data_IF_477058297348
#
_entry.id   IF_477058297348
#
_cell.length_a   1.000
_cell.length_b   1.000
_cell.length_c   1.000
_cell.angle_alpha   90.00
_cell.angle_beta   90.00
_cell.angle_gamma   90.00
#
_symmetry.space_group_name_H-M   'P 1'
#
loop_
_entity.id
_entity.type
_entity.pdbx_description
1 polymer ?
#
# COMPACT_ATOMS: atom_id res chain seq x y z
N UNK A 1 9.21 -4.49 -2.62
CA UNK A 1 8.37 -5.57 -1.55
C UNK A 1 7.56 -6.24 -2.12
N UNK A 2 7.52 -7.52 -2.57
CA UNK A 2 6.21 -8.67 -2.78
C UNK A 2 5.25 -8.88 -0.93
N UNK A 3 3.81 -8.55 -1.00
CA UNK A 3 3.33 -8.58 -0.10
C UNK A 3 3.50 -9.89 0.87
N UNK A 4 3.42 -10.20 2.34
CA UNK A 4 3.76 -11.08 2.94
C UNK A 4 2.53 -10.94 4.33
N UNK A 5 1.69 -11.72 4.10
CA UNK A 5 0.21 -12.59 4.84
C UNK A 5 -0.69 -11.68 4.72
N UNK A 6 -0.91 -10.77 3.43
CA UNK A 6 -1.32 -10.03 2.70
C UNK A 6 -0.89 -8.48 3.49
N UNK A 7 0.10 -8.27 4.33
CA UNK A 7 0.38 -6.67 4.34
C UNK A 7 1.75 -6.38 3.19
N UNK A 8 1.74 -4.94 3.44
CA UNK A 8 2.81 -4.34 2.20
C UNK A 8 3.47 -3.51 3.31
N UNK A 9 4.19 -3.56 2.77
CA UNK A 9 5.48 -2.38 3.29
C UNK A 9 6.48 -1.44 2.31
N UNK A 10 6.74 -0.29 3.26
CA UNK A 10 7.49 1.03 2.46
C UNK A 10 8.62 1.07 1.81
N UNK A 11 9.31 1.22 1.46
CA UNK A 11 10.68 1.62 1.19
C UNK A 11 11.30 2.47 1.43
N UNK A 12 11.98 3.62 2.65
CA UNK A 12 12.28 4.94 2.26
C UNK A 12 14.37 4.62 2.63
N UNK A 13 14.76 5.45 1.84
CA UNK A 13 16.23 5.43 2.11
C UNK A 13 17.34 6.54 2.86
N UNK A 14 17.51 6.21 4.09
CA UNK A 14 18.11 7.55 4.97
C UNK A 14 19.98 7.22 4.46
N UNK A 15 20.23 9.00 3.83
CA UNK A 15 21.27 8.90 3.26
C UNK A 15 22.58 9.32 4.14
N UNK A 16 21.62 9.82 5.19
CA UNK A 16 22.65 10.15 6.51
C UNK A 16 22.94 8.32 7.55
N UNK A 17 22.41 8.19 7.41
CA UNK A 17 22.84 6.42 8.35
C UNK A 17 23.08 5.72 7.44
N UNK A 18 22.50 5.47 5.94
CA UNK A 18 22.81 4.54 5.29
C UNK A 18 21.74 3.43 5.12
N UNK A 19 20.54 3.75 5.98
CA UNK A 19 20.08 2.60 6.56
C UNK A 19 18.33 2.80 5.30
N UNK A 20 17.56 1.77 5.32
CA UNK A 20 16.97 1.33 4.79
C UNK A 20 15.94 1.66 5.87
N UNK A 21 14.55 2.23 6.23
CA UNK A 21 13.45 2.14 6.75
C UNK A 21 12.26 2.06 6.36
N UNK A 22 11.20 1.11 6.83
CA UNK A 22 9.97 0.68 6.26
C UNK A 22 8.88 0.75 7.37
N UNK A 23 7.65 0.69 7.34
CA UNK A 23 6.77 0.58 7.65
C UNK A 23 5.28 -0.40 7.06
N UNK A 24 4.38 -0.72 7.86
CA UNK A 24 3.80 -1.74 7.51
C UNK A 24 2.55 -0.81 6.99
N UNK A 25 1.88 -1.00 5.88
CA UNK A 25 1.09 -0.28 5.16
C UNK A 25 -0.60 -1.00 5.24
N UNK A 26 -1.49 -0.03 5.43
CA UNK A 26 -3.11 -0.11 5.62
C UNK A 26 -3.08 -0.57 7.19
N UNK A 27 -2.37 -0.52 7.87
CA UNK A 27 -2.85 -0.68 9.46
C UNK A 27 -2.90 1.00 10.15
N UNK A 28 -3.62 1.16 11.17
CA UNK A 28 -3.51 2.46 11.89
C UNK A 28 -1.97 2.69 13.05
N UNK A 29 -1.96 1.43 13.48
CA UNK A 29 -0.75 1.15 14.19
C UNK A 29 0.29 1.49 13.44
N UNK A 30 1.48 2.13 14.39
CA UNK A 30 2.53 2.03 13.42
C UNK A 30 3.54 1.50 13.70
N UNK A 31 4.32 0.03 13.24
CA UNK A 31 4.82 -0.92 12.85
C UNK A 31 5.84 -0.32 11.93
N UNK A 32 7.23 -0.28 12.70
CA UNK A 32 8.45 0.49 11.62
C UNK A 32 9.52 -0.64 11.84
N UNK A 33 10.11 -0.60 10.40
CA UNK A 33 11.36 -1.66 10.67
C UNK A 33 12.66 -0.92 9.98
N UNK A 34 14.00 -1.71 9.72
CA UNK A 34 15.02 -0.99 9.62
C UNK A 34 16.04 -2.29 9.14
N UNK A 35 17.01 -1.82 8.22
CA UNK A 35 17.80 -2.56 7.71
C UNK A 35 19.24 -1.73 7.09
N UNK A 36 20.06 -2.43 7.50
CA UNK A 36 21.43 -1.97 6.29
C UNK A 36 21.79 -2.85 4.89
N UNK A 37 21.13 -3.34 4.62
CA UNK A 37 20.74 -4.18 3.30
C UNK A 37 19.55 -4.41 2.53
N UNK A 38 19.37 -4.96 1.70
CA UNK A 38 18.16 -5.20 0.78
C UNK A 38 17.73 -6.71 1.45
N UNK A 39 18.70 -7.43 1.63
CA UNK A 39 17.74 -8.92 2.06
C UNK A 39 17.67 -9.09 3.95
N UNK A 40 18.23 -7.91 4.13
CA UNK A 40 18.38 -7.54 5.91
C UNK A 40 16.71 -6.85 6.00
N UNK A 41 16.63 -5.74 4.49
CA UNK A 41 15.01 -5.39 4.86
C UNK A 41 13.90 -6.40 4.50
N UNK A 42 14.35 -7.28 3.74
CA UNK A 42 13.01 -8.46 3.93
C UNK A 42 12.57 -8.99 5.30
N UNK A 43 13.84 -9.63 5.37
CA UNK A 43 13.33 -10.39 6.54
C UNK A 43 12.67 -9.41 7.85
N UNK A 44 13.18 -8.31 8.02
CA UNK A 44 13.09 -7.17 8.95
C UNK A 44 11.42 -6.56 8.53
N UNK A 45 11.31 -6.76 7.29
CA UNK A 45 9.26 -6.47 7.08
C UNK A 45 8.75 -7.66 7.59
N UNK A 46 9.09 -9.06 7.37
CA UNK A 46 8.69 -10.17 7.66
C UNK A 46 8.31 -10.62 9.19
N UNK A 47 9.33 -9.63 9.78
CA UNK A 47 9.55 -10.18 11.06
C UNK A 47 8.43 -9.17 12.12
N UNK A 48 8.29 -7.96 11.32
CA UNK A 48 7.64 -6.68 11.79
C UNK A 48 6.25 -7.10 11.32
N UNK A 49 6.04 -7.71 10.12
CA UNK A 49 4.49 -8.20 10.07
C UNK A 49 4.00 -9.31 10.90
N UNK A 50 5.15 -10.13 11.85
CA UNK A 50 4.48 -11.18 12.55
C UNK A 50 4.50 -10.50 13.86
N UNK A 51 5.11 -9.98 14.24
CA UNK A 51 4.98 -8.88 15.46
C UNK A 51 4.04 -8.29 15.69
N UNK A 52 3.39 -7.49 14.49
CA UNK A 52 1.92 -6.95 14.09
C UNK A 52 0.75 -7.95 14.49
N UNK A 53 1.13 -9.34 13.96
CA UNK A 53 -0.01 -10.23 14.13
C UNK A 53 -0.17 -10.91 15.61
N UNK A 54 1.16 -10.73 16.33
CA UNK A 54 1.26 -11.20 17.66
C UNK A 54 0.84 -10.46 18.63
N UNK A 55 1.31 -9.30 18.17
CA UNK A 55 0.22 -8.03 19.34
C UNK A 55 -0.88 -7.92 19.25
N UNK A 56 -1.51 -8.19 18.07
CA UNK A 56 -3.15 -8.42 17.62
C UNK A 56 -3.63 -9.18 18.73
N UNK A 57 -2.89 -10.67 18.49
CA UNK A 57 -3.41 -11.56 19.06
C UNK A 57 -3.52 -11.93 20.74
N UNK A 58 -2.60 -11.02 21.22
CA UNK A 58 -2.01 -10.63 23.01
C UNK A 58 -3.21 -9.91 23.40
N UNK A 59 -3.64 -8.49 22.41
CA UNK A 59 -4.36 -7.85 22.61
C UNK A 59 -5.70 -8.08 22.43
N UNK A 60 -6.10 -9.46 21.69
CA UNK A 60 -7.25 -9.68 21.92
C UNK A 60 -8.28 -9.11 20.60
N UNK A 61 -7.35 -8.67 19.59
CA UNK A 61 -8.23 -7.88 19.01
C UNK A 61 -7.71 -8.25 17.36
N UNK A 62 -8.94 -8.18 16.21
CA UNK A 62 -8.67 -8.28 14.82
C UNK A 62 -7.75 -7.40 14.29
N UNK A 63 -6.71 -8.34 13.61
CA UNK A 63 -6.09 -7.48 13.02
C UNK A 63 -6.55 -6.79 11.57
N UNK A 64 -6.07 -5.38 11.11
CA UNK A 64 -6.25 -5.00 10.37
C UNK A 64 -6.50 -5.46 8.87
N UNK A 65 -8.07 -5.43 8.08
CA UNK A 65 -7.82 -6.23 7.20
C UNK A 65 -7.10 -4.99 5.72
N UNK A 66 -5.32 -5.05 5.02
CA UNK A 66 -5.37 -4.41 4.58
C UNK A 66 -6.16 -4.04 2.94
N UNK A 67 -7.00 -4.97 2.75
CA UNK A 67 -7.73 -4.92 1.52
C UNK A 67 -9.20 -4.66 1.80
N UNK A 68 -10.14 -3.88 2.42
CA UNK A 68 -11.00 -4.23 2.34
C UNK A 68 -12.20 -3.57 1.03
N UNK A 69 -11.70 -3.58 0.24
CA UNK A 69 -12.10 -3.42 -1.19
C UNK A 69 -13.23 -2.00 -1.45
N UNK A 70 -13.05 -1.29 0.09
CA UNK A 70 -13.74 -0.49 0.18
C UNK A 70 -12.95 0.99 0.09
N UNK A 71 -13.15 1.92 -1.09
CA UNK A 71 -12.42 3.14 -1.63
C UNK A 71 -12.86 3.68 -1.14
N UNK A 72 -13.07 4.89 -0.33
CA UNK A 72 -14.03 6.39 0.06
C UNK A 72 -12.94 7.36 -1.24
N UNK A 73 -13.46 7.46 -2.30
CA UNK A 73 -12.76 8.01 -3.26
C UNK A 73 -13.47 9.78 -2.96
N UNK A 74 -12.93 11.13 -2.63
CA UNK A 74 -13.43 12.73 -2.75
C UNK A 74 -12.33 13.03 -4.21
N UNK A 75 -13.06 14.09 -4.77
CA UNK A 75 -12.19 14.30 -6.51
C UNK A 75 -13.13 15.81 -6.07
N UNK A 76 -12.69 16.86 -7.64
CA UNK A 76 -13.39 17.73 -7.82
C UNK A 76 -14.43 17.42 -9.16
N UNK A 77 -15.39 18.19 -9.29
CA UNK A 77 -16.68 18.51 -9.93
C UNK A 77 -16.03 18.39 -11.35
N UNK A 78 -15.13 18.54 -11.88
CA UNK A 78 -14.78 18.36 -13.05
C UNK A 78 -14.19 16.85 -13.02
N UNK A 79 -13.46 16.05 -12.37
CA UNK A 79 -12.89 15.20 -12.68
C UNK A 79 -14.44 14.26 -12.45
N UNK A 80 -15.15 14.73 -11.14
CA UNK A 80 -16.68 13.79 -11.20
C UNK A 80 -17.44 13.81 -12.30
N UNK A 81 -17.58 15.20 -13.38
CA UNK A 81 -18.00 15.11 -14.59
C UNK A 81 -17.62 13.79 -15.21
N UNK A 82 -16.44 14.08 -15.40
CA UNK A 82 -15.58 13.90 -16.91
C UNK A 82 -15.83 11.74 -16.47
N UNK A 83 -15.53 11.28 -15.36
CA UNK A 83 -15.51 9.99 -14.92
C UNK A 83 -17.05 9.79 -15.46
N UNK A 84 -17.75 10.36 -15.01
CA UNK A 84 -19.33 10.05 -15.32
C UNK A 84 -19.62 9.64 -16.86
N UNK A 85 -19.17 10.67 -17.53
CA UNK A 85 -19.51 10.70 -19.05
C UNK A 85 -18.97 9.39 -19.51
N UNK A 86 -17.06 9.57 -19.34
CA UNK A 86 -16.48 7.50 -19.32
C UNK A 86 -17.75 6.95 -19.62
N UNK A 87 -18.01 6.62 -17.79
CA UNK A 87 -18.69 5.58 -17.44
C UNK A 87 -20.38 5.01 -18.42
N UNK A 88 -20.92 6.27 -18.31
CA UNK A 88 -22.14 6.00 -19.55
C UNK A 88 -21.52 6.06 -20.99
N UNK A 89 -20.54 6.16 -21.55
CA UNK A 89 -20.17 5.96 -22.80
C UNK A 89 -19.77 4.41 -22.54
N UNK A 90 -18.98 3.89 -22.30
CA UNK A 90 -18.93 2.64 -21.61
C UNK A 90 -20.71 1.15 -21.46
N UNK A 91 -21.61 2.28 -21.04
CA UNK A 91 -22.43 1.16 -20.27
C UNK A 91 -22.47 0.68 -18.77
N UNK A 92 -21.86 1.84 -18.16
CA UNK A 92 -21.04 0.72 -16.99
C UNK A 92 -21.60 2.35 -15.75
N UNK A 93 -21.49 1.45 -14.67
CA UNK A 93 -21.52 2.22 -13.50
C UNK A 93 -20.39 3.09 -13.19
N UNK A 94 -20.64 4.07 -12.82
CA UNK A 94 -19.22 5.15 -12.44
C UNK A 94 -18.76 4.24 -11.47
N UNK A 95 -19.08 3.34 -10.20
CA UNK A 95 -18.36 1.89 -9.05
C UNK A 95 -17.54 1.42 -10.19
N UNK A 96 -18.03 1.23 -11.44
CA UNK A 96 -17.42 -0.42 -11.77
C UNK A 96 -16.54 0.32 -13.04
N UNK A 97 -17.02 1.20 -13.69
CA UNK A 97 -15.77 2.05 -14.47
C UNK A 97 -14.68 2.47 -13.20
N UNK A 98 -14.64 3.35 -12.52
CA UNK A 98 -13.64 3.22 -11.75
C UNK A 98 -12.87 1.77 -11.23
N UNK A 99 -13.42 0.76 -10.83
CA UNK A 99 -12.89 -0.69 -10.56
C UNK A 99 -12.17 -0.72 -11.54
N UNK A 100 -13.05 -0.95 -12.72
CA UNK A 100 -12.09 -2.03 -13.93
C UNK A 100 -10.67 -0.62 -14.00
N UNK A 101 -10.93 0.63 -14.38
CA UNK A 101 -9.86 1.67 -14.36
C UNK A 101 -8.64 1.66 -13.12
N UNK A 102 -8.86 1.75 -12.68
CA UNK A 102 -8.38 1.38 -11.66
C UNK A 102 -7.50 -0.10 -11.07
N UNK A 103 -8.03 -1.12 -11.76
CA UNK A 103 -7.73 -2.50 -11.85
C UNK A 103 -6.52 -2.46 -12.76
N UNK A 104 -6.84 -1.83 -14.13
CA UNK A 104 -6.14 -2.02 -15.09
C UNK A 104 -4.79 -0.97 -14.97
N UNK A 105 -4.73 0.14 -14.22
CA UNK A 105 -3.59 0.62 -13.81
C UNK A 105 -2.77 0.30 -12.93
N UNK A 106 -3.01 -0.15 -11.76
CA UNK A 106 -2.57 -0.52 -11.15
C UNK A 106 -1.47 -2.16 -11.21
N UNK A 107 -2.81 -2.92 -12.08
CA UNK A 107 -1.70 -4.19 -13.12
C UNK A 107 -0.47 -3.57 -13.60
N UNK A 108 -0.71 -2.86 -14.63
CA UNK A 108 0.21 -1.92 -15.34
C UNK A 108 1.46 -1.60 -14.63
N UNK A 109 1.18 -1.07 -12.93
CA UNK A 109 2.12 -0.33 -12.47
C UNK A 109 3.22 -1.56 -12.07
N UNK A 110 2.01 -2.15 -11.51
CA UNK A 110 3.21 -3.68 -10.64
C UNK A 110 3.40 -4.69 -11.69
N UNK A 111 3.34 -4.80 -12.64
CA UNK A 111 3.66 -5.76 -13.44
C UNK A 111 5.51 -4.69 -13.99
N UNK A 112 5.57 -3.60 -13.84
CA UNK A 112 6.74 -2.56 -14.02
C UNK A 112 7.90 -3.40 -12.93
N UNK A 113 7.45 -3.82 -11.89
CA UNK A 113 8.27 -4.85 -11.27
C UNK A 113 9.58 -3.66 -10.54
N UNK A 114 9.47 -2.24 -10.49
CA UNK A 114 9.75 -1.72 -9.40
C UNK A 114 9.34 -1.22 -8.08
N UNK A 115 10.00 -1.22 -7.23
CA UNK A 115 9.53 -0.45 -6.13
C UNK A 115 10.36 1.11 -5.68
N UNK A 116 9.63 1.92 -6.57
CA UNK A 116 10.45 3.59 -5.88
C UNK A 116 10.79 3.29 -4.95
N UNK A 117 12.48 3.34 -4.28
CA UNK A 117 12.63 3.79 -3.03
C UNK A 117 12.28 5.36 -2.74
N UNK A 118 11.82 6.22 -1.97
CA UNK A 118 11.91 7.22 -1.31
C UNK A 118 12.87 8.01 -0.44
N UNK A 119 13.72 8.66 -1.07
CA UNK A 119 15.00 9.36 -0.41
C UNK A 119 13.96 10.10 0.93
N UNK A 120 14.34 10.31 2.50
CA UNK A 120 13.83 11.38 3.50
C UNK A 120 14.79 12.27 3.71
N UNK A 121 14.84 13.63 3.56
CA UNK A 121 15.28 14.72 3.67
C UNK A 121 15.10 14.79 4.96
N UNK A 122 15.47 15.86 5.67
CA UNK A 122 15.66 15.98 7.21
C UNK A 122 15.18 17.32 7.23
#
# INVERSE_FOLDING_TARGET
MKPYKGYLGTIEFDEADLVFHGRIMGIRDIFTYEAGSAEELLKAFHECVDDYLEFCAEQNKEPEKPFSGKLALRTTPEVHHLVSRAAASDGKSINQWVSDTLAEAARKRVDEGSTKVRTRAH
#
